data_IF_981608139367
#
_entry.id   IF_981608139367
#
_cell.length_a   1.000
_cell.length_b   1.000
_cell.length_c   1.000
_cell.angle_alpha   90.00
_cell.angle_beta   90.00
_cell.angle_gamma   90.00
#
_symmetry.space_group_name_H-M   'P 1'
#
loop_
_entity.id
_entity.type
_entity.pdbx_description
1 polymer ?
#
# COMPACT_ATOMS: atom_id res chain seq x y z
N UNK A 1 11.90 0.35 1.45
CA UNK A 1 11.18 0.19 2.27
C UNK A 1 9.67 -0.37 1.18
N UNK A 2 9.35 0.39 -0.14
CA UNK A 2 8.41 0.22 -0.77
C UNK A 2 8.32 -1.34 -0.93
N UNK A 3 9.55 -1.68 -1.91
CA UNK A 3 10.32 -2.61 -2.55
C UNK A 3 9.68 -4.24 -1.36
N UNK A 4 9.83 -4.00 -0.13
CA UNK A 4 9.92 -5.08 0.86
C UNK A 4 8.34 -4.94 1.30
N UNK A 5 7.67 -4.41 1.72
CA UNK A 5 6.33 -3.88 1.69
C UNK A 5 5.67 -4.72 0.66
N UNK A 6 6.14 -4.50 -0.68
CA UNK A 6 5.42 -5.09 -1.82
C UNK A 6 5.70 -6.64 -2.01
N UNK A 7 7.06 -7.33 -1.62
CA UNK A 7 7.62 -8.16 -1.40
C UNK A 7 6.49 -8.91 -0.55
N UNK A 8 6.17 -8.56 0.61
CA UNK A 8 5.64 -9.07 1.78
C UNK A 8 3.89 -9.18 1.51
N UNK A 9 3.63 -8.31 0.82
CA UNK A 9 2.20 -8.20 0.28
C UNK A 9 2.00 -9.48 -0.52
N UNK A 10 3.07 -9.27 -1.86
CA UNK A 10 2.97 -10.43 -2.90
C UNK A 10 2.83 -11.53 -2.11
N UNK A 11 3.85 -11.73 -1.50
CA UNK A 11 3.72 -13.14 -0.98
C UNK A 11 2.92 -13.63 0.15
N UNK A 12 1.83 -12.37 0.98
CA UNK A 12 0.61 -13.00 1.78
C UNK A 12 -0.38 -13.54 0.75
N UNK A 13 -0.65 -12.31 -0.48
CA UNK A 13 -1.62 -12.58 -1.24
C UNK A 13 -1.32 -13.93 -2.03
N UNK A 14 -0.28 -14.14 -2.56
CA UNK A 14 -0.13 -15.33 -2.93
C UNK A 14 -0.33 -16.86 -2.38
N UNK A 15 0.22 -16.60 -1.37
CA UNK A 15 -0.25 -17.90 -0.02
C UNK A 15 -2.17 -17.68 -0.06
N UNK A 16 -3.01 -17.15 0.20
CA UNK A 16 -4.25 -16.66 -0.14
C UNK A 16 -4.72 -17.38 -1.16
N UNK A 17 -4.34 -16.75 -1.85
CA UNK A 17 -4.94 -17.36 -3.66
C UNK A 17 -4.89 -18.71 -3.94
N UNK A 18 -3.27 -19.50 -3.43
CA UNK A 18 -3.11 -20.87 -3.73
C UNK A 18 -4.11 -21.56 -2.59
N UNK A 19 -4.25 -20.68 -0.99
CA UNK A 19 -5.09 -22.24 -0.20
C UNK A 19 -6.91 -21.65 -0.73
N UNK A 20 -7.27 -20.30 -1.33
CA UNK A 20 -8.17 -20.50 -2.26
C UNK A 20 -8.43 -21.30 -3.36
N UNK A 21 -7.36 -21.77 -4.10
CA UNK A 21 -7.46 -22.93 -4.93
C UNK A 21 -8.05 -22.29 -6.65
N UNK A 22 -7.67 -20.65 -6.42
CA UNK A 22 -7.85 -19.80 -7.45
C UNK A 22 -7.29 -20.20 -8.63
N UNK A 23 -8.02 -19.80 -9.75
CA UNK A 23 -7.66 -20.24 -11.30
C UNK A 23 -6.80 -19.17 -11.91
N UNK A 24 -5.34 -19.82 -12.23
CA UNK A 24 -4.28 -19.13 -12.67
C UNK A 24 -4.48 -17.60 -13.19
N UNK A 25 -5.18 -17.44 -13.80
CA UNK A 25 -5.69 -15.78 -14.43
C UNK A 25 -6.04 -14.85 -13.18
N UNK A 26 -7.06 -15.51 -12.93
CA UNK A 26 -7.50 -14.31 -11.58
C UNK A 26 -6.85 -14.61 -10.87
N UNK A 27 -5.79 -15.27 -10.40
CA UNK A 27 -4.47 -15.41 -9.58
C UNK A 27 -3.39 -14.20 -10.18
N UNK A 28 -3.35 -14.24 -10.98
CA UNK A 28 -2.42 -13.02 -12.16
C UNK A 28 -2.84 -11.81 -12.05
N UNK A 29 -4.17 -11.88 -12.49
CA UNK A 29 -5.06 -10.19 -11.98
C UNK A 29 -4.58 -9.79 -10.53
N UNK A 30 -5.05 -10.44 -9.94
CA UNK A 30 -4.73 -10.38 -8.27
C UNK A 30 -3.65 -9.65 -8.31
N UNK A 31 -2.76 -10.38 -8.25
CA UNK A 31 -1.24 -10.23 -8.16
C UNK A 31 -0.42 -9.14 -8.80
N UNK A 32 -1.06 -8.92 -9.76
CA UNK A 32 -0.61 -7.47 -10.61
C UNK A 32 -1.51 -6.55 -10.11
N UNK A 33 -2.51 -6.58 -9.84
CA UNK A 33 -3.02 -5.01 -8.88
C UNK A 33 -2.27 -4.90 -7.95
N UNK A 34 -2.04 -6.25 -6.87
CA UNK A 34 -1.60 -6.05 -5.80
C UNK A 34 -0.03 -5.51 -5.74
N UNK A 35 0.99 -5.85 -6.59
CA UNK A 35 1.93 -5.25 -7.07
C UNK A 35 1.90 -3.81 -7.81
N UNK A 36 0.57 -3.23 -8.74
CA UNK A 36 0.74 -1.91 -8.82
C UNK A 36 0.54 -0.95 -7.59
N UNK A 37 -0.03 -1.44 -6.70
CA UNK A 37 -0.35 -0.51 -5.64
C UNK A 37 0.95 0.22 -4.84
N UNK A 38 1.87 -0.95 -4.93
CA UNK A 38 3.10 -0.47 -4.22
C UNK A 38 4.33 -0.15 -5.43
N UNK A 39 4.04 0.47 -6.71
CA UNK A 39 5.10 0.35 -7.41
C UNK A 39 5.83 1.17 -7.20
N UNK A 40 7.06 1.92 -7.39
CA UNK A 40 7.67 2.46 -7.28
C UNK A 40 7.63 3.82 -8.16
N UNK A 41 6.95 4.51 -8.61
CA UNK A 41 6.71 5.40 -9.20
C UNK A 41 6.41 7.18 -8.58
N UNK A 42 6.02 8.30 -9.69
CA UNK A 42 6.18 9.25 -9.00
C UNK A 42 4.30 10.08 -8.53
N UNK A 43 3.78 9.06 -8.63
CA UNK A 43 2.52 8.86 -8.46
C UNK A 43 2.36 8.45 -6.69
N UNK A 44 3.04 7.49 -5.97
CA UNK A 44 2.97 7.63 -4.65
C UNK A 44 4.04 8.35 -3.64
N UNK A 45 3.88 9.51 -2.81
CA UNK A 45 2.85 9.55 -2.26
C UNK A 45 1.77 10.41 -2.59
N UNK A 46 2.17 11.24 -3.57
CA UNK A 46 1.91 12.38 -4.77
C UNK A 46 0.00 12.43 -5.22
N UNK A 47 -0.58 11.74 -4.24
CA UNK A 47 -1.97 11.92 -4.23
C UNK A 47 -2.44 10.89 -5.57
N UNK A 48 -1.87 10.35 -6.00
CA UNK A 48 -2.59 9.34 -7.27
C UNK A 48 -2.92 8.28 -6.57
N UNK A 49 -2.10 7.76 -6.20
CA UNK A 49 -1.84 6.14 -5.10
C UNK A 49 -3.49 7.15 -4.28
N UNK A 50 -4.72 6.90 -4.27
CA UNK A 50 -5.65 6.97 -3.68
C UNK A 50 -5.86 6.05 -2.28
N UNK A 51 -5.05 4.88 -2.64
CA UNK A 51 -5.17 3.44 -1.96
C UNK A 51 -5.08 3.75 -0.40
N UNK A 52 -4.04 4.88 0.16
CA UNK A 52 -3.71 4.95 1.38
C UNK A 52 -5.09 5.91 1.86
N UNK A 53 -6.15 6.25 1.22
CA UNK A 53 -7.46 7.33 1.69
C UNK A 53 -8.48 5.91 1.81
N UNK A 54 -8.19 4.38 1.53
CA UNK A 54 -9.45 3.95 1.71
C UNK A 54 -9.88 3.64 0.06
N UNK A 55 -9.51 4.44 -1.42
CA UNK A 55 -9.98 4.04 -2.44
C UNK A 55 -9.13 2.62 -3.09
N UNK A 56 -9.45 1.55 -2.86
CA UNK A 56 -8.89 0.17 -3.49
C UNK A 56 -9.47 0.44 -4.66
N UNK A 57 -8.68 -0.55 -5.74
CA UNK A 57 -8.85 -1.00 -7.01
C UNK A 57 -10.30 -1.81 -6.89
N UNK A 58 -11.55 -1.50 -7.90
CA UNK A 58 -12.59 -2.39 -8.05
C UNK A 58 -12.03 -3.88 -8.23
N UNK A 59 -11.98 -5.09 -7.31
CA UNK A 59 -11.61 -6.24 -7.18
C UNK A 59 -12.35 -7.42 -8.18
N UNK A 60 -13.55 -7.09 -8.19
CA UNK A 60 -14.49 -7.24 -9.10
C UNK A 60 -14.21 -7.65 -10.53
N UNK A 61 -13.21 -6.24 -11.03
CA UNK A 61 -13.30 -6.58 -12.42
C UNK A 61 -12.07 -7.32 -12.59
N UNK A 62 -10.91 -7.91 -11.50
CA UNK A 62 -10.15 -8.43 -11.44
C UNK A 62 -10.46 -10.26 -11.07
N UNK A 63 -11.49 -10.33 -10.37
CA UNK A 63 -12.08 -11.53 -9.92
C UNK A 63 -13.54 -11.75 -9.95
N UNK A 64 -14.33 -11.80 -10.78
CA UNK A 64 -15.74 -11.47 -11.56
C UNK A 64 -16.46 -12.53 -10.82
N UNK A 65 -17.43 -11.94 -10.35
CA UNK A 65 -18.50 -13.32 -9.66
C UNK A 65 -19.01 -14.28 -10.58
N UNK A 66 -19.01 -15.57 -10.71
CA UNK A 66 -19.26 -16.60 -11.63
C UNK A 66 -20.82 -16.71 -10.73
N UNK A 67 -21.34 -17.40 -11.99
CA UNK A 67 -23.05 -17.98 -11.31
C UNK A 67 -22.67 -18.93 -10.52
N UNK A 68 -21.82 -19.81 -10.07
CA UNK A 68 -21.83 -20.86 -9.06
C UNK A 68 -21.67 -21.01 -7.93
N UNK A 69 -21.67 -21.67 -6.89
CA UNK A 69 -22.40 -21.52 -5.51
C UNK A 69 -21.21 -21.14 -4.28
N UNK A 70 -20.28 -20.55 -4.65
CA UNK A 70 -18.89 -19.75 -3.82
C UNK A 70 -18.78 -18.57 -3.79
N UNK A 71 -19.94 -17.66 -4.05
CA UNK A 71 -19.80 -16.11 -3.89
C UNK A 71 -19.56 -16.21 -2.64
N UNK A 72 -19.83 -16.20 -1.86
CA UNK A 72 -19.61 -15.97 -0.31
C UNK A 72 -18.19 -16.19 0.09
N UNK A 73 -17.20 -17.17 -0.17
CA UNK A 73 -16.16 -17.40 -0.15
C UNK A 73 -15.18 -16.43 -1.06
N UNK A 74 -15.83 -16.38 -2.24
CA UNK A 74 -14.88 -15.41 -3.25
C UNK A 74 -14.94 -14.03 -2.35
N UNK A 75 -16.27 -13.51 -2.12
CA UNK A 75 -16.59 -12.04 -1.23
C UNK A 75 -15.42 -11.97 0.07
N UNK A 76 -15.40 -12.79 0.74
CA UNK A 76 -14.72 -13.04 2.20
C UNK A 76 -13.37 -13.03 1.41
N UNK A 77 -12.35 -13.56 0.42
CA UNK A 77 -11.30 -13.64 -0.01
C UNK A 77 -10.71 -12.45 -0.72
N UNK A 78 -11.88 -11.63 -1.11
CA UNK A 78 -12.02 -10.14 -2.16
C UNK A 78 -11.62 -9.36 -0.73
N UNK A 79 -12.23 -9.25 0.42
CA UNK A 79 -12.49 -8.35 1.68
C UNK A 79 -10.86 -8.78 2.39
N UNK A 80 -10.76 -9.81 2.53
CA UNK A 80 -9.34 -9.82 3.22
C UNK A 80 -8.23 -9.33 2.43
N UNK A 81 -8.39 -9.53 0.87
CA UNK A 81 -7.47 -9.10 0.41
C UNK A 81 -7.55 -7.88 1.01
N UNK A 82 -8.32 -7.18 0.19
CA UNK A 82 -8.76 -5.54 -0.09
C UNK A 82 -8.09 -4.76 1.84
N UNK A 83 -8.18 -5.51 2.94
CA UNK A 83 -7.55 -5.48 4.21
C UNK A 83 -6.66 -4.81 4.23
N UNK A 84 -6.01 -6.23 3.94
CA UNK A 84 -5.15 -6.28 3.89
C UNK A 84 -3.57 -5.41 3.25
N UNK A 85 -4.38 -5.14 1.69
CA UNK A 85 -3.46 -4.17 0.92
C UNK A 85 -3.71 -2.62 1.76
N UNK A 86 -5.21 -2.49 2.06
CA UNK A 86 -5.00 -1.15 2.61
C UNK A 86 -4.59 -0.91 3.82
N UNK A 87 -4.09 -1.99 4.85
CA UNK A 87 -3.83 -1.42 5.53
C UNK A 87 -1.89 -1.29 5.88
N UNK A 88 -1.73 -2.16 4.75
CA UNK A 88 -0.18 -1.81 3.97
C UNK A 88 -0.25 -0.17 3.82
N UNK A 89 -1.06 0.00 2.86
CA UNK A 89 -0.54 1.40 2.41
C UNK A 89 -0.99 2.54 3.51
N UNK A 90 -1.48 2.08 4.28
CA UNK A 90 -1.66 2.85 5.57
C UNK A 90 -0.28 3.23 6.36
N UNK A 91 0.51 1.96 6.70
CA UNK A 91 1.73 1.58 7.38
C UNK A 91 3.04 2.27 6.41
N UNK A 92 2.61 2.13 5.02
CA UNK A 92 3.70 2.60 4.87
C UNK A 92 3.79 4.16 4.40
N UNK A 93 2.33 4.75 4.17
CA UNK A 93 2.44 6.11 4.02
C UNK A 93 2.82 6.77 5.54
N UNK A 94 2.20 6.41 6.94
CA UNK A 94 3.02 6.97 8.48
C UNK A 94 4.20 6.93 8.12
N UNK A 95 4.71 5.18 7.53
CA UNK A 95 6.29 5.32 7.48
C UNK A 95 6.80 6.98 6.82
N UNK A 96 6.64 6.93 5.51
CA UNK A 96 7.13 8.26 4.93
C UNK A 96 6.93 9.49 5.22
N UNK A 97 6.00 9.52 5.79
CA UNK A 97 5.33 10.87 6.73
C UNK A 97 6.56 11.03 7.82
N UNK A 98 6.42 9.98 8.52
CA UNK A 98 6.90 9.60 9.64
C UNK A 98 8.78 10.12 9.60
N UNK A 99 9.23 9.90 8.31
CA UNK A 99 10.71 9.98 7.73
C UNK A 99 11.05 11.23 7.70
N UNK A 100 9.71 11.93 6.51
CA UNK A 100 9.92 13.32 6.30
C UNK A 100 9.69 14.34 7.12
N UNK A 101 8.85 14.20 8.20
CA UNK A 101 9.00 14.74 9.21
C UNK A 101 9.95 14.94 10.25
N UNK A 102 10.94 13.49 10.70
CA UNK A 102 12.10 13.40 11.06
C UNK A 102 12.68 14.29 10.54
N UNK A 103 13.01 14.32 9.21
CA UNK A 103 14.01 15.45 7.95
C UNK A 103 13.82 16.71 8.42
N UNK A 104 12.39 16.96 8.72
CA UNK A 104 12.26 18.92 8.71
C UNK A 104 12.69 18.91 10.14
N UNK A 105 12.14 17.91 11.45
CA UNK A 105 12.33 18.22 12.70
C UNK A 105 14.26 18.39 13.15
N UNK A 106 15.12 17.34 12.10
CA UNK A 106 16.69 17.81 12.04
C UNK A 106 17.07 19.21 11.66
N UNK A 107 16.45 19.52 10.56
CA UNK A 107 16.40 20.88 9.86
C UNK A 107 16.46 22.14 10.52
N UNK A 108 15.21 21.78 11.48
CA UNK A 108 14.18 22.84 12.08
C UNK A 108 15.43 23.40 12.90
N UNK A 109 15.97 22.07 14.04
CA UNK A 109 16.98 22.63 15.13
C UNK A 109 18.15 23.05 14.57
N UNK A 110 18.75 22.18 13.31
CA UNK A 110 19.92 22.63 12.30
C UNK A 110 19.97 24.33 12.24
N UNK A 111 18.79 25.47 12.28
CA UNK A 111 18.25 26.34 12.16
C UNK A 111 18.64 27.45 12.86
N UNK A 112 18.20 26.51 13.90
CA UNK A 112 17.78 27.40 15.61
C UNK A 112 19.64 26.71 16.55
N UNK A 113 20.21 26.07 15.69
CA UNK A 113 21.48 25.38 16.60
C UNK A 113 22.27 26.21 16.41
N UNK A 114 22.64 27.54 15.70
CA UNK A 114 23.92 28.23 16.06
C UNK A 114 23.98 29.73 16.92
N UNK A 115 24.46 29.37 17.72
CA UNK A 115 24.23 30.60 18.98
C UNK A 115 24.86 31.94 18.50
N UNK A 116 25.36 31.78 17.24
CA UNK A 116 26.57 32.81 17.17
C UNK A 116 25.82 34.02 15.67
N UNK A 117 24.87 33.74 15.55
CA UNK A 117 23.97 34.56 14.46
C UNK A 117 23.50 35.87 15.23
N UNK A 118 24.24 36.61 16.07
CA UNK A 118 24.02 37.91 16.72
C UNK A 118 23.03 38.67 15.94
N UNK A 119 22.07 38.95 16.28
CA UNK A 119 21.20 40.19 16.08
C UNK A 119 21.93 41.04 16.61
N UNK A 120 22.69 41.96 15.96
CA UNK A 120 23.20 43.14 16.25
C UNK A 120 21.61 44.44 15.37
N UNK A 121 21.46 45.00 16.54
CA UNK A 121 20.54 46.36 16.31
C UNK A 121 20.97 47.86 15.59
#
# INVERSE_FOLDING_TARGET
WRSSVSETILSSTNQKLDDSRIDRLHKTRLLYVAKSLFRDDGSWPLGHSLYYLGQLPNLDMAFPPSQTSDELSRRKLLHHLAADWHLASIRLAGRIFGCLQREMAVRRDGYFGNPNDGFHP
#
